data_IF_323575703451
#
_entry.id   IF_323575703451
#
_cell.length_a   1.000
_cell.length_b   1.000
_cell.length_c   1.000
_cell.angle_alpha   90.00
_cell.angle_beta   90.00
_cell.angle_gamma   90.00
#
_symmetry.space_group_name_H-M   'P 1'
#
loop_
_entity.id
_entity.type
_entity.pdbx_description
1 polymer ?
#
# COMPACT_ATOMS: atom_id res chain seq x y z
N UNK A 1 -18.77 10.91 6.82
CA UNK A 1 -17.78 9.38 6.40
C UNK A 1 -16.87 9.84 5.08
N UNK A 2 -15.70 9.86 5.62
CA UNK A 2 -14.90 10.36 4.38
C UNK A 2 -14.34 8.82 3.66
N UNK A 3 -15.13 8.85 2.50
CA UNK A 3 -14.83 7.83 1.67
C UNK A 3 -13.33 7.52 1.51
N UNK A 4 -13.13 5.94 1.28
CA UNK A 4 -11.63 5.97 0.79
C UNK A 4 -11.87 6.11 -0.57
N UNK A 5 -10.28 6.79 -0.79
CA UNK A 5 -10.03 7.00 -1.90
C UNK A 5 -9.85 6.56 -3.61
N UNK A 6 -10.70 6.86 -4.38
CA UNK A 6 -10.96 5.74 -5.62
C UNK A 6 -9.58 6.25 -6.63
N UNK A 7 -9.88 5.53 -7.42
CA UNK A 7 -8.78 5.57 -8.29
C UNK A 7 -9.19 7.34 -9.63
N UNK A 8 -10.93 7.18 -9.46
CA UNK A 8 -11.30 7.89 -10.50
C UNK A 8 -10.98 9.44 -9.98
N UNK A 9 -10.39 9.32 -8.35
CA UNK A 9 -10.12 10.62 -7.70
C UNK A 9 -8.85 11.27 -7.62
N UNK A 10 -7.64 10.35 -9.03
CA UNK A 10 -6.32 10.42 -8.59
C UNK A 10 -6.37 11.36 -10.22
N UNK A 11 -5.68 12.48 -9.63
CA UNK A 11 -5.46 13.62 -10.20
C UNK A 11 -3.84 13.55 -11.07
N UNK A 12 -3.64 14.34 -12.00
CA UNK A 12 -2.42 14.60 -12.23
C UNK A 12 -2.32 15.55 -11.81
N UNK A 13 -0.84 15.60 -11.24
CA UNK A 13 0.16 16.75 -10.26
C UNK A 13 0.48 17.89 -11.37
N UNK A 14 -0.08 19.06 -10.72
CA UNK A 14 -0.44 20.22 -10.98
C UNK A 14 0.85 20.66 -10.75
N UNK A 15 2.50 21.07 -11.70
CA UNK A 15 3.67 21.14 -11.09
C UNK A 15 3.81 22.84 -10.88
N UNK A 16 4.24 23.43 -10.00
CA UNK A 16 4.64 24.59 -9.68
C UNK A 16 5.86 24.99 -10.61
N UNK A 17 6.17 26.06 -11.41
CA UNK A 17 6.97 26.73 -12.01
C UNK A 17 8.15 26.39 -11.04
N UNK A 18 9.07 25.47 -11.74
CA UNK A 18 10.41 25.10 -11.80
C UNK A 18 10.54 23.65 -10.96
N UNK A 19 9.35 23.00 -10.63
CA UNK A 19 9.17 21.91 -9.90
C UNK A 19 9.95 20.83 -10.67
N UNK A 20 9.93 20.02 -10.25
CA UNK A 20 10.50 18.63 -11.10
C UNK A 20 10.05 17.33 -10.97
N UNK A 21 9.30 16.10 -11.74
CA UNK A 21 9.41 14.96 -11.01
C UNK A 21 10.90 14.36 -10.88
N UNK A 22 10.91 13.63 -10.28
CA UNK A 22 11.91 12.85 -9.44
C UNK A 22 11.94 11.23 -9.85
N UNK A 23 10.36 10.63 -9.19
CA UNK A 23 9.94 9.46 -9.36
C UNK A 23 8.66 9.28 -9.24
N UNK A 24 8.20 8.14 -9.65
CA UNK A 24 6.31 8.12 -9.52
C UNK A 24 6.63 6.31 -8.99
N UNK A 25 5.86 6.15 -7.78
CA UNK A 25 5.77 4.87 -7.43
C UNK A 25 4.14 4.51 -7.31
N UNK A 26 4.05 3.98 -7.94
CA UNK A 26 3.03 2.57 -8.06
C UNK A 26 2.77 1.23 -7.40
N UNK A 27 1.78 0.56 -6.86
CA UNK A 27 1.85 -0.44 -6.40
C UNK A 27 1.86 -1.57 -7.48
N UNK A 28 2.74 -2.65 -7.00
CA UNK A 28 3.17 -3.81 -7.84
C UNK A 28 2.29 -4.73 -7.77
N UNK A 29 1.79 -4.95 -8.65
CA UNK A 29 0.38 -6.62 -8.99
C UNK A 29 1.38 -7.82 -8.27
N UNK A 30 2.78 -8.07 -8.37
CA UNK A 30 2.86 -9.45 -8.26
C UNK A 30 3.32 -9.13 -6.68
N UNK A 31 3.71 -8.00 -6.26
CA UNK A 31 3.96 -7.86 -4.69
C UNK A 31 2.46 -8.00 -4.23
N UNK A 32 1.28 -7.26 -4.66
CA UNK A 32 0.09 -7.54 -4.30
C UNK A 32 -0.15 -8.48 -3.84
N UNK A 33 0.13 -10.17 -5.26
CA UNK A 33 -0.58 -10.74 -5.09
C UNK A 33 0.48 -12.01 -4.37
N UNK A 34 1.41 -11.59 -3.88
CA UNK A 34 2.01 -12.46 -2.96
C UNK A 34 1.64 -11.98 -1.70
N UNK A 35 1.21 -11.09 -1.38
CA UNK A 35 0.69 -10.51 -0.24
C UNK A 35 -0.45 -11.13 0.31
N UNK A 36 -1.32 -11.47 -0.95
CA UNK A 36 -2.65 -12.36 -0.69
C UNK A 36 -2.61 -13.60 -0.52
N UNK A 37 -1.82 -14.04 -1.52
CA UNK A 37 -1.56 -15.59 -1.30
C UNK A 37 -0.72 -15.64 0.40
N UNK A 38 -0.13 -14.76 1.07
CA UNK A 38 0.44 -15.36 2.31
C UNK A 38 -0.38 -14.49 3.41
N UNK A 39 -1.80 -13.89 2.76
CA UNK A 39 -3.03 -13.99 3.74
C UNK A 39 -3.65 -14.73 3.67
N UNK A 40 -3.96 -15.69 2.78
CA UNK A 40 -4.61 -16.70 2.29
C UNK A 40 -4.27 -17.71 2.84
N UNK A 41 -2.50 -18.07 3.17
CA UNK A 41 -1.46 -19.58 3.86
C UNK A 41 -2.43 -18.91 5.29
N UNK A 42 -2.11 -18.12 5.77
CA UNK A 42 -1.98 -17.81 7.13
C UNK A 42 -3.67 -17.81 7.82
N UNK A 43 -4.33 -17.07 6.92
CA UNK A 43 -5.93 -17.55 7.25
C UNK A 43 -6.33 -18.76 7.42
N UNK A 44 -6.54 -19.71 6.23
CA UNK A 44 -6.28 -20.46 6.09
C UNK A 44 -6.07 -21.85 7.15
N UNK A 45 -4.61 -21.72 8.09
CA UNK A 45 -4.22 -22.26 9.07
C UNK A 45 -5.31 -22.02 10.09
N UNK A 46 -5.23 -20.41 10.43
CA UNK A 46 -6.28 -19.83 11.73
C UNK A 46 -7.97 -20.61 11.26
N UNK A 47 -8.17 -20.66 10.08
CA UNK A 47 -9.78 -21.11 10.39
C UNK A 47 -9.57 -22.44 10.29
N UNK A 48 -9.10 -22.82 10.17
CA UNK A 48 -8.54 -24.93 9.99
C UNK A 48 -8.99 -25.07 12.10
N UNK A 49 -7.61 -24.50 12.69
CA UNK A 49 -7.84 -24.97 14.06
C UNK A 49 -8.61 -23.86 14.88
N UNK A 50 -9.43 -22.73 14.25
CA UNK A 50 -10.91 -22.14 15.03
C UNK A 50 -11.53 -23.96 14.36
N UNK A 51 -11.70 -24.22 13.84
CA UNK A 51 -12.83 -25.46 13.24
C UNK A 51 -12.73 -26.44 14.02
N UNK A 52 -11.14 -27.03 14.07
CA UNK A 52 -11.08 -27.99 15.19
C UNK A 52 -11.76 -27.80 16.55
N UNK A 53 -11.07 -27.02 17.18
CA UNK A 53 -11.46 -26.05 18.46
C UNK A 53 -12.97 -26.38 19.06
N UNK A 54 -13.32 -25.63 17.95
CA UNK A 54 -15.09 -26.24 18.16
C UNK A 54 -15.97 -27.60 17.89
N UNK A 55 -14.98 -28.31 17.16
CA UNK A 55 -15.28 -29.75 17.15
C UNK A 55 -15.81 -29.73 15.47
N UNK A 56 -15.66 -29.25 14.84
CA UNK A 56 -16.63 -29.13 13.54
C UNK A 56 -15.95 -30.61 12.43
N UNK A 57 -17.16 -31.41 12.00
CA UNK A 57 -16.40 -32.12 11.18
C UNK A 57 -15.73 -32.23 10.15
N UNK A 58 -15.60 -30.89 9.52
CA UNK A 58 -15.21 -30.84 8.57
C UNK A 58 -13.97 -29.25 8.82
N UNK A 59 -12.75 -29.63 9.06
CA UNK A 59 -12.07 -28.28 9.42
C UNK A 59 -11.88 -27.87 7.99
N UNK A 60 -11.24 -28.94 7.39
CA UNK A 60 -10.67 -28.41 5.77
C UNK A 60 -11.31 -27.13 5.42
N UNK A 61 -12.81 -27.13 5.42
CA UNK A 61 -13.63 -26.31 5.06
C UNK A 61 -12.69 -24.92 5.13
N UNK A 62 -12.73 -24.79 6.11
CA UNK A 62 -11.73 -23.34 6.29
C UNK A 62 -10.84 -22.63 5.64
N UNK A 63 -10.01 -23.50 4.89
CA UNK A 63 -9.01 -23.57 3.62
C UNK A 63 -9.58 -23.08 2.78
N UNK A 64 -10.63 -24.05 2.16
CA UNK A 64 -11.76 -23.68 0.95
C UNK A 64 -12.23 -21.76 1.00
N UNK A 65 -13.19 -21.89 2.42
CA UNK A 65 -13.46 -20.49 2.91
C UNK A 65 -12.53 -19.23 3.21
N UNK A 66 -11.29 -19.08 3.42
CA UNK A 66 -10.32 -18.27 3.53
C UNK A 66 -9.48 -17.93 1.82
N UNK A 67 -9.12 -19.13 1.51
CA UNK A 67 -8.55 -18.86 0.44
C UNK A 67 -10.05 -18.36 -0.74
N UNK A 68 -10.68 -18.91 -0.85
CA UNK A 68 -11.94 -17.90 -1.34
C UNK A 68 -12.71 -16.48 -1.28
N UNK A 69 -12.49 -16.09 0.17
CA UNK A 69 -12.70 -15.24 0.87
C UNK A 69 -11.71 -14.10 0.44
N UNK A 70 -10.42 -14.67 0.45
CA UNK A 70 -9.11 -13.23 0.26
C UNK A 70 -8.98 -13.09 -1.25
N UNK A 71 -9.57 -14.37 -2.07
CA UNK A 71 -9.26 -14.36 -3.19
C UNK A 71 -10.16 -13.05 -4.40
N UNK A 72 -11.86 -13.43 -3.97
CA UNK A 72 -12.71 -12.63 -4.31
C UNK A 72 -12.55 -11.26 -4.03
N UNK A 73 -12.04 -10.77 -2.58
CA UNK A 73 -11.81 -9.79 -2.27
C UNK A 73 -11.11 -8.84 -2.91
N UNK A 74 -9.55 -9.35 -2.97
CA UNK A 74 -8.63 -9.43 -3.57
C UNK A 74 -8.31 -9.09 -4.94
N UNK A 75 -9.54 -10.20 -6.19
CA UNK A 75 -9.52 -9.72 -7.11
C UNK A 75 -10.63 -8.26 -7.91
N UNK A 76 -11.52 -8.16 -6.51
CA UNK A 76 -12.06 -7.09 -6.36
C UNK A 76 -11.69 -5.36 -6.47
N UNK A 77 -11.09 -5.58 -5.32
CA UNK A 77 -9.78 -4.20 -5.14
C UNK A 77 -8.32 -3.91 -5.73
N UNK A 78 -7.96 -5.34 -6.83
CA UNK A 78 -6.38 -5.39 -7.56
C UNK A 78 -6.44 -3.89 -8.23
N UNK A 79 -7.01 -3.67 -9.21
CA UNK A 79 -6.94 -2.62 -9.72
C UNK A 79 -6.97 -1.35 -9.10
N UNK A 80 -7.57 -1.12 -8.11
CA UNK A 80 -7.93 0.30 -7.36
C UNK A 80 -6.59 0.31 -6.12
N UNK A 81 -6.46 -1.09 -5.65
CA UNK A 81 -5.14 -1.16 -4.87
C UNK A 81 -3.89 -0.75 -5.39
N UNK A 82 -3.78 -0.99 -6.86
CA UNK A 82 -1.74 -0.89 -7.73
C UNK A 82 -2.25 0.11 -8.61
N UNK A 83 -3.18 0.58 -8.59
CA UNK A 83 -3.91 1.94 -9.65
C UNK A 83 -3.03 3.08 -9.28
N UNK A 84 -2.87 3.30 -7.45
CA UNK A 84 -2.33 5.04 -7.30
C UNK A 84 -1.04 4.71 -7.14
N UNK A 85 -0.88 6.47 -7.98
CA UNK A 85 0.67 6.75 -7.77
C UNK A 85 0.69 7.78 -6.88
N UNK A 86 2.00 7.44 -6.86
CA UNK A 86 2.91 8.82 -5.76
C UNK A 86 3.87 9.28 -6.44
N UNK A 87 3.83 10.94 -6.84
CA UNK A 87 4.94 11.56 -7.38
C UNK A 87 5.84 12.12 -6.70
N UNK A 88 7.11 12.05 -7.02
CA UNK A 88 7.89 12.51 -5.82
C UNK A 88 8.49 13.73 -6.72
N UNK A 89 8.13 14.96 -6.28
CA UNK A 89 9.40 15.64 -6.48
C UNK A 89 10.54 16.35 -5.82
N UNK A 90 11.32 17.49 -6.36
CA UNK A 90 12.30 18.20 -5.74
C UNK A 90 11.55 19.03 -4.77
N UNK A 91 10.26 18.99 -4.63
CA UNK A 91 9.61 19.93 -3.41
C UNK A 91 8.71 19.36 -2.47
N UNK A 92 8.18 18.16 -2.76
CA UNK A 92 6.81 17.64 -2.19
C UNK A 92 7.12 15.64 -2.53
N UNK A 93 6.26 15.19 -1.92
CA UNK A 93 6.07 14.06 -2.79
C UNK A 93 4.16 14.05 -2.42
N UNK A 94 3.58 14.05 -3.57
CA UNK A 94 2.11 14.11 -4.16
C UNK A 94 1.58 12.63 -4.50
N UNK A 95 0.52 12.28 -3.39
CA UNK A 95 -0.33 11.16 -2.86
C UNK A 95 -1.57 11.28 -4.14
N UNK A 96 -1.76 10.28 -4.23
CA UNK A 96 -2.76 10.19 -5.21
C UNK A 96 -3.94 10.86 -5.22
N UNK A 97 -4.35 11.16 -4.57
CA UNK A 97 -5.66 12.42 -4.52
C UNK A 97 -5.29 13.58 -3.62
N UNK A 98 -4.31 14.42 -4.77
CA UNK A 98 -3.80 15.81 -4.58
C UNK A 98 -3.65 15.69 -2.68
N UNK A 99 -3.33 15.07 -2.08
CA UNK A 99 -2.29 15.64 -0.68
C UNK A 99 -1.17 15.87 -1.63
N UNK A 100 -0.57 17.29 -0.74
CA UNK A 100 1.15 17.10 -0.94
C UNK A 100 1.69 17.38 0.20
N UNK A 101 2.70 16.74 0.71
CA UNK A 101 3.39 16.67 1.75
C UNK A 101 4.92 17.25 1.11
N UNK A 102 4.87 18.09 1.44
CA UNK A 102 6.64 19.01 1.49
C UNK A 102 7.70 18.13 1.72
N UNK A 103 8.99 18.09 1.23
CA UNK A 103 10.10 17.25 1.75
C UNK A 103 10.43 17.93 3.19
N UNK A 104 10.06 18.67 3.43
CA UNK A 104 10.87 19.16 4.71
C UNK A 104 9.82 18.94 6.06
N UNK A 105 8.76 18.73 5.70
CA UNK A 105 7.79 18.08 6.57
C UNK A 105 7.37 16.49 6.67
N UNK A 106 8.34 16.10 5.91
CA UNK A 106 8.71 14.80 6.29
C UNK A 106 9.38 14.54 7.08
N UNK A 107 8.86 13.56 8.07
CA UNK A 107 9.78 13.61 9.46
C UNK A 107 10.56 12.13 9.38
N UNK A 108 9.87 10.99 8.95
CA UNK A 108 10.26 9.32 8.88
C UNK A 108 10.11 8.60 7.35
N UNK A 109 11.02 8.21 6.82
CA UNK A 109 10.34 7.08 5.74
C UNK A 109 10.37 5.65 6.79
N UNK A 110 9.41 5.29 6.41
CA UNK A 110 9.95 3.50 7.50
C UNK A 110 9.44 2.33 6.12
N UNK A 111 9.95 1.33 6.43
CA UNK A 111 9.42 0.48 5.78
C UNK A 111 8.04 -0.99 6.59
N UNK A 112 7.72 -1.04 5.66
CA UNK A 112 6.66 -2.34 6.89
C UNK A 112 5.57 -3.19 5.49
N UNK A 113 6.36 -4.41 6.39
CA UNK A 113 6.38 -5.25 4.79
C UNK A 113 6.63 -4.99 3.53
N UNK A 114 5.62 -4.85 2.90
CA UNK A 114 5.89 -4.01 0.99
C UNK A 114 6.00 -2.69 0.93
N UNK A 115 5.11 -2.03 2.08
CA UNK A 115 5.03 -0.47 1.91
C UNK A 115 5.63 0.33 2.55
N UNK A 116 6.48 1.52 1.76
CA UNK A 116 6.95 2.60 2.32
C UNK A 116 6.02 3.62 3.17
N UNK A 117 6.05 3.57 4.22
CA UNK A 117 5.59 4.14 4.79
C UNK A 117 5.67 5.80 4.96
N UNK A 118 5.50 7.02 4.74
CA UNK A 118 6.13 8.08 5.23
C UNK A 118 5.18 8.77 6.31
N UNK A 119 6.23 8.99 7.14
CA UNK A 119 5.89 10.15 8.68
C UNK A 119 5.93 11.48 8.77
N UNK A 120 4.59 12.53 8.58
CA UNK A 120 4.99 13.48 8.80
C UNK A 120 5.60 14.47 10.35
N UNK A 121 5.53 15.29 10.15
CA UNK A 121 6.32 15.93 11.49
C UNK A 121 5.28 16.44 12.29
N UNK A 122 3.82 16.28 11.75
CA UNK A 122 2.61 16.33 12.39
C UNK A 122 2.28 14.98 13.23
N UNK A 123 2.70 14.03 12.50
CA UNK A 123 2.48 12.94 13.02
C UNK A 123 1.76 12.07 11.92
N UNK A 124 1.10 12.52 10.98
CA UNK A 124 0.36 11.97 9.96
C UNK A 124 1.41 10.97 9.37
N UNK A 125 0.20 9.28 8.71
CA UNK A 125 0.99 8.29 8.44
C UNK A 125 0.45 8.35 6.78
N UNK A 126 1.19 8.10 5.78
CA UNK A 126 0.56 7.59 4.38
C UNK A 126 1.75 6.50 4.09
N UNK A 127 1.16 5.35 3.50
CA UNK A 127 1.40 4.76 3.11
C UNK A 127 1.49 4.23 1.79
N UNK A 128 2.45 4.28 0.64
CA UNK A 128 3.03 3.67 -0.54
C UNK A 128 2.89 2.36 -0.34
N UNK A 129 2.23 2.09 -0.48
CA UNK A 129 1.57 0.28 -0.73
C UNK A 129 2.05 -0.67 -1.67
N UNK A 130 2.23 -1.88 -1.49
CA UNK A 130 2.78 -2.86 -2.43
C UNK A 130 4.03 -2.41 -3.51
N UNK A 131 4.94 -1.88 -3.11
CA UNK A 131 6.04 -1.34 -3.53
C UNK A 131 6.76 -2.68 -4.17
N UNK A 132 7.23 -2.58 -5.13
CA UNK A 132 8.63 -3.67 -5.74
C UNK A 132 9.72 -3.83 -4.69
N UNK A 133 9.91 -2.81 -4.25
CA UNK A 133 10.88 -2.67 -3.36
C UNK A 133 10.63 -1.61 -2.37
N UNK A 134 10.25 -1.61 -1.36
CA UNK A 134 9.96 -0.46 -0.59
C UNK A 134 11.35 0.50 0.61
N UNK A 135 12.51 -0.47 0.50
CA UNK A 135 13.55 -0.01 0.44
C UNK A 135 14.17 0.88 -0.28
N UNK A 136 14.14 0.69 -1.33
CA UNK A 136 14.64 1.54 -3.05
C UNK A 136 13.53 3.09 -2.91
N UNK A 137 12.14 2.54 -2.86
CA UNK A 137 11.54 3.44 -2.70
C UNK A 137 11.59 4.49 -1.18
N UNK A 138 11.59 4.30 -0.52
CA UNK A 138 12.55 4.83 0.83
C UNK A 138 14.03 5.79 0.45
N UNK A 139 14.67 4.80 -0.16
CA UNK A 139 15.84 5.49 -0.54
C UNK A 139 15.92 6.90 -1.59
N UNK A 140 15.24 6.34 -2.13
CA UNK A 140 14.63 7.44 -3.44
C UNK A 140 14.09 9.06 -2.75
N UNK A 141 12.97 8.75 -1.75
CA UNK A 141 12.52 9.81 -1.00
C UNK A 141 13.42 10.46 0.12
N UNK A 142 14.04 9.65 0.38
CA UNK A 142 15.41 9.82 1.53
C UNK A 142 16.53 11.14 1.19
N UNK A 143 16.88 10.41 -0.20
CA UNK A 143 17.70 11.27 -1.28
C UNK A 143 17.05 12.64 -1.85
N UNK A 144 16.04 12.75 -1.78
CA UNK A 144 15.67 13.94 -2.37
C UNK A 144 15.29 14.22 -0.82
N UNK A 145 14.87 14.35 -0.09
CA UNK A 145 14.70 15.62 1.08
C UNK A 145 15.72 15.62 2.05
N UNK A 146 17.34 14.51 1.37
CA UNK A 146 18.66 15.41 2.27
C UNK A 146 18.81 14.55 2.99
N UNK A 147 18.25 13.55 3.63
CA UNK A 147 18.48 12.40 4.94
C UNK A 147 19.51 11.41 4.59
#
# INVERSE_FOLDING_TARGET
>A
MKLEPRLEDQTVPDLEPGEKILAQFQGNRTTYLKEHVMLAAIGSVVMVVILMAIKNPFPWTGIVGAVLAIALRGAYLLKEQTGFIWTLTNRRLIGPTGSAILLHNIDAVNTIFTAAQVVTIAGDKHMLKYQADAKDTKAQIDRARGA
#
